data_IF_093052967334
#
_entry.id   IF_093052967334
#
_cell.length_a   1.000
_cell.length_b   1.000
_cell.length_c   1.000
_cell.angle_alpha   90.00
_cell.angle_beta   90.00
_cell.angle_gamma   90.00
#
_symmetry.space_group_name_H-M   'P 1'
#
loop_
_entity.id
_entity.type
_entity.pdbx_description
1 polymer ?
#
# COMPACT_ATOMS: atom_id res chain seq x y z
N UNK A 1 -27.53 -29.80 44.19
CA UNK A 1 -28.98 -29.41 44.24
C UNK A 1 -28.87 -28.16 44.91
N UNK A 2 -28.97 -27.27 44.38
CA UNK A 2 -28.94 -25.77 44.50
C UNK A 2 -30.09 -24.77 43.91
N UNK A 3 -31.02 -24.14 44.29
CA UNK A 3 -32.18 -23.96 43.21
C UNK A 3 -31.93 -22.68 42.70
N UNK A 4 -32.07 -22.50 41.21
CA UNK A 4 -32.19 -21.37 40.67
C UNK A 4 -33.34 -20.55 40.29
N UNK A 5 -33.66 -19.51 41.22
CA UNK A 5 -34.79 -19.07 41.23
C UNK A 5 -35.03 -18.20 40.08
N UNK A 6 -36.30 -18.46 39.58
CA UNK A 6 -37.03 -17.43 37.99
C UNK A 6 -37.09 -15.71 38.19
N UNK A 7 -36.89 -15.30 37.55
CA UNK A 7 -36.91 -13.89 37.86
C UNK A 7 -38.00 -13.73 36.10
N UNK A 8 -38.48 -13.42 35.98
CA UNK A 8 -39.20 -12.82 34.80
C UNK A 8 -39.38 -11.24 34.39
N UNK A 9 -38.85 -10.53 33.59
CA UNK A 9 -39.49 -9.00 33.27
C UNK A 9 -40.32 -9.21 31.66
N UNK A 10 -40.85 -8.92 31.55
CA UNK A 10 -41.57 -8.63 29.83
C UNK A 10 -41.66 -7.11 29.41
N UNK A 11 -40.95 -7.21 28.53
CA UNK A 11 -41.53 -6.30 27.52
C UNK A 11 -40.23 -4.95 26.92
N UNK A 12 -40.38 -4.06 26.01
CA UNK A 12 -41.37 -4.25 24.87
C UNK A 12 -39.94 -3.41 23.83
N UNK A 13 -39.60 -3.89 22.35
CA UNK A 13 -39.40 -3.14 21.50
C UNK A 13 -38.51 -3.53 20.14
N UNK A 14 -38.69 -3.21 19.01
CA UNK A 14 -39.44 -4.47 17.82
C UNK A 14 -38.20 -5.00 17.41
N UNK A 15 -38.44 -5.95 16.73
CA UNK A 15 -37.78 -6.53 15.84
C UNK A 15 -37.80 -5.88 13.91
N UNK A 16 -36.97 -5.39 13.52
CA UNK A 16 -36.63 -4.21 12.43
C UNK A 16 -35.85 -5.79 11.51
N UNK A 17 -36.78 -6.63 11.03
CA UNK A 17 -35.93 -7.74 10.29
C UNK A 17 -35.65 -6.68 8.85
N UNK A 18 -34.72 -6.39 8.80
CA UNK A 18 -33.31 -5.49 8.09
C UNK A 18 -32.40 -6.91 7.23
N UNK A 19 -33.20 -7.34 5.84
CA UNK A 19 -33.55 -7.87 4.76
C UNK A 19 -31.86 -8.66 4.58
N UNK A 20 -31.70 -9.60 3.52
CA UNK A 20 -30.47 -10.86 3.08
C UNK A 20 -29.30 -9.84 2.64
N UNK A 21 -28.63 -10.17 3.76
CA UNK A 21 -26.64 -9.93 2.89
C UNK A 21 -26.93 -10.37 1.68
N UNK A 22 -27.47 -10.32 0.71
CA UNK A 22 -26.82 -10.32 -0.94
C UNK A 22 -25.91 -9.07 -1.40
N UNK A 23 -24.79 -9.22 -1.30
CA UNK A 23 -23.38 -8.85 -2.37
C UNK A 23 -21.77 -8.96 -1.59
N UNK A 24 -21.21 -9.77 -1.66
CA UNK A 24 -19.81 -9.80 -1.29
C UNK A 24 -19.49 -8.29 -2.38
N UNK A 25 -19.61 -7.00 -2.19
CA UNK A 25 -18.75 -5.99 -2.73
C UNK A 25 -17.16 -6.26 -1.93
N UNK A 26 -16.47 -6.30 -2.86
CA UNK A 26 -15.07 -6.27 -2.55
C UNK A 26 -15.09 -4.50 -2.29
N UNK A 27 -15.12 -4.62 -0.91
CA UNK A 27 -14.59 -2.87 -0.21
C UNK A 27 -13.41 -2.28 -0.75
N UNK A 28 -13.52 -1.64 -1.65
CA UNK A 28 -12.42 -0.48 -2.30
C UNK A 28 -11.60 0.18 -1.04
N UNK A 29 -10.12 0.57 -1.49
CA UNK A 29 -9.18 0.91 -0.35
C UNK A 29 -9.79 2.22 0.59
N UNK A 30 -11.17 2.78 0.37
CA UNK A 30 -11.69 3.74 0.83
C UNK A 30 -12.36 3.89 2.28
N UNK A 31 -12.61 2.84 2.41
CA UNK A 31 -13.27 1.79 4.04
C UNK A 31 -12.48 1.84 5.02
N UNK A 32 -10.75 1.74 4.80
CA UNK A 32 -10.17 1.25 5.83
C UNK A 32 -10.01 2.26 6.59
N UNK A 33 -10.09 2.37 7.93
CA UNK A 33 -9.89 3.06 9.34
C UNK A 33 -9.59 4.45 9.37
N UNK A 34 -10.21 4.87 10.49
CA UNK A 34 -10.83 6.14 11.34
C UNK A 34 -9.58 6.94 11.06
N UNK A 35 -8.50 6.76 10.60
CA UNK A 35 -7.47 7.85 10.67
C UNK A 35 -6.82 8.26 9.01
N UNK A 36 -7.03 9.45 9.28
CA UNK A 36 -6.20 10.16 8.19
C UNK A 36 -4.31 10.00 7.81
N UNK A 37 -3.83 8.91 8.11
CA UNK A 37 -2.50 7.86 7.96
C UNK A 37 -2.99 7.62 6.92
N UNK A 38 -1.65 7.36 5.88
CA UNK A 38 -1.20 6.79 4.78
C UNK A 38 -0.23 5.58 4.84
N UNK A 39 -1.13 4.45 5.25
CA UNK A 39 -0.14 3.05 5.83
C UNK A 39 0.99 2.76 4.35
N UNK A 40 0.96 3.34 3.55
CA UNK A 40 2.12 2.99 2.51
C UNK A 40 1.25 2.31 1.07
N UNK A 41 1.82 1.72 0.14
CA UNK A 41 3.20 1.42 0.33
C UNK A 41 4.16 2.50 0.10
N UNK A 42 5.60 2.30 0.39
CA UNK A 42 6.65 3.19 0.84
C UNK A 42 7.14 3.32 -0.38
N UNK A 43 8.18 3.92 -0.81
CA UNK A 43 9.51 4.19 -1.88
C UNK A 43 9.68 2.33 -1.89
N UNK A 44 10.23 1.46 -2.99
CA UNK A 44 10.71 0.53 -3.03
C UNK A 44 9.99 -0.87 -2.65
N UNK A 45 8.05 -0.29 -2.46
CA UNK A 45 7.87 -1.32 -1.69
C UNK A 45 6.53 -1.79 -2.78
N UNK A 46 6.11 -2.86 -2.78
CA UNK A 46 4.95 -3.01 -3.63
C UNK A 46 3.34 -3.59 -2.90
N UNK A 47 2.44 -3.63 -3.07
CA UNK A 47 0.98 -3.27 -2.08
C UNK A 47 0.58 -5.25 -2.59
N UNK A 48 0.84 -6.15 -1.87
CA UNK A 48 0.54 -7.66 -2.13
C UNK A 48 -1.04 -7.34 -2.57
N UNK A 49 -1.36 -8.28 -3.52
CA UNK A 49 -2.27 -8.74 -4.15
C UNK A 49 -3.67 -8.58 -2.59
N UNK A 50 -4.72 -8.56 -3.41
CA UNK A 50 -5.92 -8.55 -2.23
C UNK A 50 -5.64 -8.13 -0.86
N UNK A 51 -4.72 -6.99 -0.84
CA UNK A 51 -4.45 -5.95 0.68
C UNK A 51 -4.90 -4.54 0.07
N UNK A 52 -5.89 -3.85 0.98
CA UNK A 52 -5.38 -3.78 2.33
C UNK A 52 -7.02 -5.47 2.25
N UNK A 53 -7.02 -5.58 3.83
CA UNK A 53 -8.25 -6.99 4.30
C UNK A 53 -8.71 -5.92 5.52
N UNK A 54 -10.14 -6.23 5.43
CA UNK A 54 -11.05 -5.95 6.62
C UNK A 54 -10.96 -7.01 7.47
N UNK A 55 -10.87 -6.76 8.63
CA UNK A 55 -11.48 -8.22 9.57
C UNK A 55 -12.54 -7.28 11.03
N UNK A 56 -13.51 -7.94 11.17
CA UNK A 56 -14.18 -7.57 12.92
C UNK A 56 -14.42 -8.70 13.33
N UNK A 57 -14.70 -8.40 14.65
CA UNK A 57 -15.14 -9.39 15.92
C UNK A 57 -15.84 -8.54 16.06
N UNK A 58 -16.94 -9.09 17.06
CA UNK A 58 -17.72 -8.48 18.15
C UNK A 58 -18.04 -10.55 18.87
N UNK A 59 -18.38 -10.31 19.65
CA UNK A 59 -18.82 -10.85 20.99
C UNK A 59 -19.85 -11.96 21.03
N UNK A 60 -20.88 -10.99 20.23
CA UNK A 60 -22.42 -11.55 20.15
C UNK A 60 -22.15 -11.88 18.35
N UNK A 61 -21.51 -11.58 17.58
CA UNK A 61 -21.62 -11.53 15.90
C UNK A 61 -20.41 -12.73 15.52
N UNK A 62 -19.51 -12.15 14.36
CA UNK A 62 -18.79 -13.20 13.51
C UNK A 62 -17.48 -13.38 14.65
N UNK A 63 -17.29 -13.99 15.14
CA UNK A 63 -16.20 -14.29 15.91
C UNK A 63 -15.46 -15.98 15.58
N UNK A 64 -14.27 -16.62 15.40
CA UNK A 64 -13.56 -15.54 15.02
C UNK A 64 -13.97 -14.99 13.47
N UNK A 65 -13.52 -13.62 12.77
CA UNK A 65 -13.05 -13.56 11.60
C UNK A 65 -11.55 -13.78 11.38
N UNK A 66 -11.39 -14.44 10.06
CA UNK A 66 -9.72 -14.58 9.56
C UNK A 66 -10.02 -14.69 8.12
N UNK A 67 -9.20 -14.15 7.66
CA UNK A 67 -8.34 -13.66 6.44
C UNK A 67 -7.28 -14.31 5.80
N UNK A 68 -7.28 -15.11 4.76
CA UNK A 68 -5.63 -15.98 4.01
C UNK A 68 -4.90 -14.49 3.05
N UNK A 69 -3.68 -14.57 3.54
CA UNK A 69 -2.63 -13.22 2.35
C UNK A 69 -1.51 -13.73 2.11
N UNK A 70 -0.90 -14.14 0.78
CA UNK A 70 -0.03 -14.27 0.29
C UNK A 70 1.22 -13.30 0.26
N UNK A 71 1.99 -13.39 1.15
CA UNK A 71 3.40 -12.71 0.72
C UNK A 71 4.35 -13.65 -0.31
N UNK A 72 4.12 -12.71 -1.31
CA UNK A 72 4.97 -14.10 -2.53
C UNK A 72 6.78 -13.44 -2.33
N UNK A 73 6.75 -12.20 -1.62
CA UNK A 73 8.66 -12.19 -1.67
C UNK A 73 8.97 -11.78 0.00
N UNK A 74 9.80 -11.38 0.54
CA UNK A 74 10.23 -10.93 1.74
C UNK A 74 9.47 -9.36 2.04
N UNK A 75 8.69 -9.61 2.54
CA UNK A 75 7.89 -8.14 3.10
C UNK A 75 7.74 -7.23 4.59
N UNK A 76 6.26 -6.86 4.57
CA UNK A 76 5.98 -6.30 6.03
C UNK A 76 4.73 -6.48 5.95
N UNK A 77 3.67 -6.70 7.00
CA UNK A 77 2.50 -5.90 7.61
C UNK A 77 2.16 -4.74 8.54
N UNK A 78 1.15 -4.19 8.22
CA UNK A 78 0.89 -2.68 8.76
C UNK A 78 -0.60 -2.96 9.13
N UNK A 79 -0.98 -2.98 10.16
CA UNK A 79 -2.21 -3.08 10.77
C UNK A 79 -2.86 -1.97 11.78
N UNK A 80 -3.79 -1.43 11.24
CA UNK A 80 -4.61 -0.72 12.06
C UNK A 80 -5.81 -0.71 12.37
N UNK A 81 -6.09 -1.00 13.85
CA UNK A 81 -6.23 -1.85 15.01
C UNK A 81 -7.05 -0.94 15.74
N UNK A 82 -8.38 -1.13 16.17
CA UNK A 82 -9.24 -0.62 17.09
C UNK A 82 -10.25 -1.19 17.89
N UNK A 83 -9.86 -1.64 19.01
CA UNK A 83 -10.66 -2.56 19.79
C UNK A 83 -10.62 -2.38 21.44
N UNK A 84 -11.29 -3.09 22.20
CA UNK A 84 -11.24 -3.72 23.03
C UNK A 84 -12.01 -4.96 23.38
N UNK A 85 -11.43 -5.92 24.20
CA UNK A 85 -11.63 -7.43 24.56
C UNK A 85 -11.26 -7.88 23.51
N UNK A 86 -10.68 -7.58 22.45
CA UNK A 86 -10.06 -8.57 21.24
C UNK A 86 -8.97 -8.78 20.62
N UNK A 87 -8.23 -10.02 20.39
CA UNK A 87 -7.10 -10.48 20.13
C UNK A 87 -6.99 -10.40 18.54
N UNK A 88 -6.36 -9.54 18.11
CA UNK A 88 -5.50 -9.66 16.86
C UNK A 88 -4.49 -10.64 16.24
N UNK A 89 -4.67 -11.27 15.23
CA UNK A 89 -2.88 -12.11 14.95
C UNK A 89 -2.85 -12.02 13.37
N UNK A 90 -1.52 -11.75 12.83
CA UNK A 90 -1.64 -12.61 11.93
C UNK A 90 -0.31 -13.46 12.37
N UNK A 91 -0.33 -14.59 11.19
CA UNK A 91 0.60 -15.67 11.87
C UNK A 91 1.32 -16.44 10.69
N UNK A 92 2.34 -16.89 9.96
CA UNK A 92 2.80 -17.82 8.72
C UNK A 92 1.86 -19.21 9.25
N UNK A 93 1.01 -19.55 7.79
CA UNK A 93 1.34 -21.34 7.66
C UNK A 93 1.42 -21.90 6.88
N UNK A 94 1.33 -23.57 6.57
CA UNK A 94 1.52 -23.98 5.35
C UNK A 94 2.75 -25.15 6.57
N UNK A 95 3.19 -25.80 5.71
CA UNK A 95 3.68 -27.11 5.68
C UNK A 95 5.07 -26.84 6.65
N UNK A 96 5.71 -25.23 6.16
CA UNK A 96 7.06 -24.92 6.30
C UNK A 96 6.80 -24.08 7.95
N UNK A 97 5.32 -23.89 8.59
CA UNK A 97 5.34 -23.37 9.41
C UNK A 97 5.43 -24.01 10.93
N UNK A 98 5.82 -23.15 11.85
CA UNK A 98 5.73 -23.37 13.17
C UNK A 98 4.20 -24.14 13.43
N UNK A 99 3.53 -23.64 13.50
CA UNK A 99 1.65 -23.88 13.59
C UNK A 99 1.66 -25.20 12.88
N UNK A 100 2.02 -25.57 11.96
CA UNK A 100 2.04 -26.58 10.99
C UNK A 100 3.20 -27.50 12.00
N UNK A 101 4.53 -27.32 11.80
CA UNK A 101 5.49 -28.24 12.65
C UNK A 101 5.18 -29.30 13.82
N UNK A 102 4.36 -27.76 14.79
CA UNK A 102 4.47 -28.02 16.10
C UNK A 102 3.22 -28.33 16.84
N UNK A 103 2.61 -27.89 16.06
CA UNK A 103 0.96 -28.06 16.51
C UNK A 103 0.64 -29.30 15.98
N UNK A 104 0.69 -29.74 14.27
CA UNK A 104 -0.03 -30.12 13.75
C UNK A 104 -1.54 -29.29 13.21
N UNK A 105 -1.31 -28.24 13.26
CA UNK A 105 -2.07 -27.79 12.33
C UNK A 105 -1.58 -26.60 11.37
N UNK A 106 -1.93 -27.84 9.97
CA UNK A 106 -1.07 -27.85 8.49
C UNK A 106 -2.20 -27.06 7.32
N UNK A 107 -3.40 -27.08 7.26
CA UNK A 107 -4.15 -26.70 6.46
C UNK A 107 -5.53 -26.52 6.97
N UNK A 108 -6.41 -26.05 5.93
CA UNK A 108 -7.81 -24.76 6.63
C UNK A 108 -8.87 -25.54 7.35
N UNK A 109 -8.51 -26.84 7.52
CA UNK A 109 -9.61 -27.48 8.27
C UNK A 109 -9.34 -27.23 9.22
N UNK A 110 -8.11 -27.72 9.65
CA UNK A 110 -7.22 -27.82 10.93
C UNK A 110 -7.46 -26.10 12.25
N UNK A 111 -7.26 -24.95 11.07
CA UNK A 111 -7.52 -24.02 11.55
C UNK A 111 -8.75 -23.41 12.66
N UNK A 112 -10.00 -24.30 11.98
CA UNK A 112 -11.13 -24.14 13.03
C UNK A 112 -11.06 -24.51 14.40
N UNK A 113 -9.90 -25.22 14.28
CA UNK A 113 -9.92 -26.52 15.91
C UNK A 113 -8.31 -25.37 16.57
N UNK A 114 -8.29 -24.51 16.01
CA UNK A 114 -6.82 -23.80 16.85
C UNK A 114 -7.19 -22.71 18.03
N UNK A 115 -6.85 -23.11 18.91
CA UNK A 115 -6.81 -22.59 20.54
C UNK A 115 -6.20 -21.54 20.30
N UNK A 116 -6.18 -20.62 21.51
CA UNK A 116 -5.67 -19.63 21.88
C UNK A 116 -4.09 -20.00 22.14
N UNK A 117 -3.84 -21.35 22.90
CA UNK A 117 -2.44 -21.56 23.20
C UNK A 117 -1.68 -22.09 22.68
N UNK A 118 -2.34 -22.36 21.12
CA UNK A 118 -1.64 -22.88 19.62
C UNK A 118 -0.97 -21.38 19.36
N UNK A 119 -1.88 -20.50 19.78
CA UNK A 119 -1.24 -19.37 18.89
C UNK A 119 -0.18 -18.43 19.58
N UNK A 120 -0.33 -19.02 21.12
CA UNK A 120 0.37 -17.85 22.16
C UNK A 120 1.86 -18.74 21.99
N UNK A 121 2.02 -20.25 22.16
CA UNK A 121 2.99 -20.86 21.48
C UNK A 121 3.55 -20.40 20.70
N UNK A 122 2.76 -20.15 19.33
CA UNK A 122 4.01 -19.76 18.17
C UNK A 122 4.65 -18.35 18.35
N UNK A 123 3.48 -17.77 19.28
CA UNK A 123 3.85 -16.17 19.13
C UNK A 123 5.38 -16.25 19.88
N UNK A 124 5.43 -17.29 21.30
CA UNK A 124 6.18 -17.26 22.51
C UNK A 124 7.99 -17.52 21.73
N UNK A 125 7.50 -18.87 21.18
CA UNK A 125 8.51 -19.84 20.39
C UNK A 125 9.48 -19.38 19.36
N UNK A 126 8.43 -18.28 18.14
CA UNK A 126 8.37 -18.61 16.97
C UNK A 126 8.00 -17.07 16.40
N UNK A 127 8.70 -15.99 17.21
CA UNK A 127 8.20 -14.65 17.21
C UNK A 127 8.22 -14.29 15.46
N UNK A 128 8.81 -14.50 14.75
CA UNK A 128 9.66 -14.06 13.66
C UNK A 128 8.39 -14.68 12.17
N UNK A 129 7.35 -15.45 13.14
CA UNK A 129 6.08 -16.02 11.95
C UNK A 129 4.89 -15.41 12.79
N UNK A 130 5.35 -14.35 13.50
CA UNK A 130 3.67 -13.93 13.72
C UNK A 130 3.95 -12.17 13.94
N UNK A 131 4.01 -11.76 12.79
CA UNK A 131 4.53 -10.50 12.20
C UNK A 131 3.60 -9.61 13.07
N UNK A 132 2.13 -9.45 13.50
CA UNK A 132 1.25 -9.01 13.97
C UNK A 132 0.74 -9.57 15.14
N UNK A 133 0.77 -9.17 16.60
CA UNK A 133 0.41 -9.88 17.30
C UNK A 133 -0.24 -8.70 18.47
N UNK A 134 -1.39 -8.46 18.65
CA UNK A 134 -1.98 -7.40 19.47
C UNK A 134 -3.06 -7.55 20.10
N UNK A 135 -3.14 -7.63 21.72
CA UNK A 135 -4.23 -8.26 22.56
C UNK A 135 -4.65 -6.65 22.86
N UNK A 136 -5.88 -5.99 22.79
CA UNK A 136 -6.88 -4.73 23.17
C UNK A 136 -7.80 -5.37 24.77
N UNK A 137 -6.95 -4.89 25.92
CA UNK A 137 -7.25 -5.24 26.82
C UNK A 137 -8.50 -3.98 27.35
N UNK A 138 -8.01 -2.57 26.42
CA UNK A 138 -8.51 -1.36 26.88
C UNK A 138 -9.07 -0.73 25.69
N UNK A 139 -10.05 0.07 25.99
CA UNK A 139 -10.90 0.86 24.65
C UNK A 139 -9.69 1.54 23.85
N UNK A 140 -9.14 1.10 22.80
CA UNK A 140 -8.34 2.23 21.70
C UNK A 140 -7.75 2.10 20.69
N UNK A 141 -6.84 2.49 19.73
CA UNK A 141 -6.65 2.66 18.40
C UNK A 141 -4.90 2.86 18.06
N UNK A 142 -4.43 2.07 17.41
CA UNK A 142 -2.89 1.89 17.03
C UNK A 142 -2.74 1.71 15.85
N UNK A 143 -1.67 1.90 15.36
CA UNK A 143 -0.54 1.28 14.36
C UNK A 143 0.49 0.66 14.16
N UNK A 144 0.36 -0.59 14.02
CA UNK A 144 0.98 -2.03 14.18
C UNK A 144 1.38 -2.25 13.18
N UNK A 145 3.15 -2.26 13.19
CA UNK A 145 4.41 -2.93 11.90
C UNK A 145 4.51 -4.51 12.65
N UNK A 146 4.77 -5.36 11.38
CA UNK A 146 5.58 -6.31 11.46
C UNK A 146 6.36 -6.44 9.85
N UNK A 147 7.81 -6.38 10.44
CA UNK A 147 8.75 -6.22 9.41
C UNK A 147 9.22 -7.52 9.49
N UNK A 148 9.93 -7.57 8.31
CA UNK A 148 10.83 -8.74 8.00
C UNK A 148 10.19 -10.09 7.89
N UNK A 149 8.96 -10.16 7.26
CA UNK A 149 8.13 -11.28 7.23
C UNK A 149 8.49 -12.06 6.24
N UNK A 150 9.00 -13.29 6.19
CA UNK A 150 9.37 -14.16 4.86
C UNK A 150 8.24 -14.34 4.44
N UNK A 151 8.77 -15.06 3.24
CA UNK A 151 7.77 -14.98 1.46
C UNK A 151 6.97 -16.31 2.46
N UNK A 152 5.47 -16.39 2.08
CA UNK A 152 4.95 -17.62 2.76
C UNK A 152 3.03 -17.18 2.51
N UNK A 153 2.36 -17.99 3.16
CA UNK A 153 1.29 -17.38 3.27
C UNK A 153 0.82 -17.06 5.07
N UNK A 154 -0.02 -16.69 5.52
CA UNK A 154 -0.28 -15.71 6.66
C UNK A 154 -1.52 -15.83 6.52
N UNK A 155 -2.17 -16.28 8.01
CA UNK A 155 -3.56 -16.35 8.58
C UNK A 155 -3.65 -15.39 9.33
N UNK A 156 -4.69 -14.43 9.15
CA UNK A 156 -4.99 -13.17 10.00
C UNK A 156 -6.44 -13.62 10.80
N UNK A 157 -6.50 -13.11 11.81
CA UNK A 157 -7.69 -13.72 13.00
C UNK A 157 -7.72 -12.49 13.74
N UNK A 158 -9.28 -11.94 13.98
CA UNK A 158 -9.38 -11.43 15.04
C UNK A 158 -10.46 -12.33 15.80
N UNK A 159 -10.55 -11.88 16.99
CA UNK A 159 -11.22 -12.43 18.00
C UNK A 159 -11.57 -12.22 19.13
N UNK A 160 -12.67 -12.28 19.19
CA UNK A 160 -13.10 -11.20 20.58
C UNK A 160 -13.17 -12.56 21.52
N UNK A 161 -13.43 -11.82 23.29
CA UNK A 161 -13.72 -12.54 24.03
C UNK A 161 -14.73 -11.47 24.97
N UNK A 162 -15.30 -12.55 25.95
CA UNK A 162 -16.03 -11.50 26.71
C UNK A 162 -14.91 -11.20 28.11
N UNK A 163 -14.88 -9.92 28.51
CA UNK A 163 -13.78 -9.41 29.63
C UNK A 163 -14.50 -9.44 30.64
N UNK A 164 -14.06 -9.05 32.43
CA UNK A 164 -14.52 -8.66 33.19
C UNK A 164 -16.08 -9.72 34.00
N UNK A 165 -15.74 -10.69 33.36
CA UNK A 165 -16.48 -12.07 33.82
C UNK A 165 -18.49 -11.76 33.52
N UNK A 166 -17.97 -11.31 31.93
CA UNK A 166 -19.73 -10.93 31.35
C UNK A 166 -19.82 -9.62 31.43
N UNK A 167 -19.39 -8.15 31.71
CA UNK A 167 -19.32 -6.81 31.45
C UNK A 167 -18.39 -6.08 30.51
N UNK A 168 -17.62 -6.81 29.88
CA UNK A 168 -17.80 -6.07 28.62
C UNK A 168 -17.18 -6.71 27.66
N UNK A 169 -18.15 -6.93 26.39
CA UNK A 169 -17.72 -7.47 25.25
C UNK A 169 -17.32 -7.15 24.45
N UNK A 170 -16.32 -7.97 24.25
CA UNK A 170 -15.18 -7.40 23.00
C UNK A 170 -15.51 -7.22 22.06
N UNK A 171 -15.15 -6.16 21.38
CA UNK A 171 -14.85 -5.74 20.25
C UNK A 171 -14.06 -4.84 19.28
N UNK A 172 -13.94 -5.74 18.03
CA UNK A 172 -12.92 -4.86 17.41
C UNK A 172 -12.91 -4.53 15.96
N UNK A 173 -12.20 -4.32 15.23
CA UNK A 173 -11.43 -4.17 13.76
C UNK A 173 -9.96 -3.73 13.91
N UNK A 174 -9.39 -4.72 12.25
CA UNK A 174 -8.42 -4.23 11.82
C UNK A 174 -8.46 -3.93 10.37
N UNK A 175 -7.51 -3.15 9.82
CA UNK A 175 -7.20 -2.79 8.73
C UNK A 175 -5.96 -3.17 8.18
N UNK A 176 -5.64 -4.52 7.72
CA UNK A 176 -5.01 -5.00 7.21
C UNK A 176 -4.36 -5.35 5.94
N UNK A 177 -3.00 -4.41 6.37
CA UNK A 177 -1.72 -4.26 4.68
C UNK A 177 -0.78 -4.98 4.78
N UNK A 178 -0.53 -5.37 3.42
CA UNK A 178 0.78 -6.18 3.49
C UNK A 178 1.59 -5.48 1.70
N UNK A 179 2.55 -5.46 1.73
CA UNK A 179 4.09 -4.96 1.42
C UNK A 179 5.04 -5.98 1.05
N UNK A 180 5.11 -6.04 -0.15
CA UNK A 180 6.61 -6.87 -0.16
C UNK A 180 7.64 -6.37 -0.80
N UNK A 181 8.83 -6.43 -0.93
CA UNK A 181 9.94 -5.31 -1.53
C UNK A 181 10.75 -4.81 -0.19
N UNK A 182 11.38 -3.86 -0.73
CA UNK A 182 12.59 -2.93 0.15
C UNK A 182 13.12 -4.02 1.28
N UNK A 183 13.52 -5.27 1.00
CA UNK A 183 13.80 -6.58 2.01
C UNK A 183 13.16 -6.21 3.04
N UNK A 184 12.01 -5.76 3.19
CA UNK A 184 10.75 -6.16 4.32
C UNK A 184 11.62 -4.93 5.48
N UNK A 185 12.48 -4.14 5.23
CA UNK A 185 12.67 -3.36 6.13
C UNK A 185 11.21 -2.61 6.46
N UNK A 186 11.71 -2.06 7.93
CA UNK A 186 10.55 -1.15 8.75
C UNK A 186 10.54 0.35 7.79
N UNK A 187 9.53 0.48 7.77
CA UNK A 187 8.96 1.84 7.06
C UNK A 187 7.84 2.97 8.03
N UNK A 188 8.26 4.56 8.43
CA UNK A 188 7.18 4.88 8.95
C UNK A 188 5.70 4.96 8.19
N UNK A 189 4.78 4.97 9.07
CA UNK A 189 3.82 5.78 8.74
C UNK A 189 3.67 6.59 8.01
N UNK A 190 2.92 7.44 7.05
CA UNK A 190 3.07 8.65 6.26
C UNK A 190 4.57 8.40 5.12
N UNK A 191 4.77 7.59 5.13
CA UNK A 191 6.53 7.66 4.02
C UNK A 191 5.74 7.97 2.96
N UNK A 192 6.83 8.60 2.32
CA UNK A 192 7.01 9.11 0.87
C UNK A 192 6.32 7.90 0.29
N UNK A 193 4.92 8.04 -0.74
CA UNK A 193 4.23 7.02 -1.50
C UNK A 193 5.74 7.01 -2.42
N UNK A 194 5.57 5.27 -3.46
CA UNK A 194 5.77 5.38 -4.78
C UNK A 194 4.81 6.19 -5.82
N UNK A 195 5.79 7.49 -5.93
CA UNK A 195 4.82 8.24 -7.17
C UNK A 195 4.96 6.96 -8.21
N UNK A 196 3.49 6.93 -8.77
CA UNK A 196 3.42 6.32 -9.50
C UNK A 196 3.99 6.83 -10.61
N UNK A 197 4.95 6.45 -11.60
CA UNK A 197 5.62 7.13 -13.05
C UNK A 197 4.30 7.43 -13.78
N UNK A 198 3.34 8.18 -13.69
CA UNK A 198 2.15 8.62 -14.59
C UNK A 198 2.69 9.72 -15.62
N UNK A 199 3.70 9.30 -16.60
CA UNK A 199 3.66 9.87 -18.10
C UNK A 199 2.78 10.61 -18.17
N UNK A 200 2.60 11.30 -18.82
CA UNK A 200 2.01 12.21 -19.47
C UNK A 200 1.14 13.13 -18.39
N UNK A 201 1.50 13.77 -17.19
CA UNK A 201 0.07 14.35 -15.96
C UNK A 201 0.85 15.94 -16.63
N UNK A 202 2.65 16.29 -17.28
CA UNK A 202 3.15 17.21 -17.22
C UNK A 202 4.32 17.63 -15.89
N UNK A 203 4.00 16.85 -14.97
CA UNK A 203 5.38 16.78 -13.99
C UNK A 203 6.36 15.79 -14.18
N UNK A 204 7.42 15.98 -13.97
CA UNK A 204 8.77 14.98 -14.03
C UNK A 204 8.72 14.83 -12.80
N UNK A 205 8.40 13.74 -12.20
CA UNK A 205 8.74 13.03 -10.89
C UNK A 205 10.34 12.35 -10.41
N UNK A 206 10.18 12.31 -9.47
CA UNK A 206 11.35 11.68 -9.07
C UNK A 206 11.59 9.65 -9.29
N UNK A 207 12.44 9.21 -10.19
CA UNK A 207 12.23 8.35 -11.00
C UNK A 207 12.09 8.84 -12.04
N UNK A 208 11.33 9.64 -12.35
CA UNK A 208 11.46 9.86 -14.13
C UNK A 208 12.67 10.00 -14.46
N UNK A 209 12.60 10.62 -16.01
CA UNK A 209 13.53 10.40 -17.04
C UNK A 209 13.01 10.88 -18.00
N UNK A 210 14.44 11.55 -19.02
CA UNK A 210 13.59 11.66 -20.62
C UNK A 210 13.21 10.57 -21.40
N UNK A 211 14.23 9.07 -20.92
CA UNK A 211 13.66 7.94 -22.08
C UNK A 211 12.65 7.33 -20.97
N UNK A 212 12.42 7.44 -19.95
CA UNK A 212 11.55 6.66 -19.56
C UNK A 212 9.91 7.75 -19.77
N UNK A 213 9.91 8.68 -19.52
CA UNK A 213 8.95 9.61 -19.60
C UNK A 213 9.36 10.84 -20.33
N UNK A 214 9.55 10.83 -21.44
CA UNK A 214 9.98 12.39 -22.09
C UNK A 214 8.99 12.68 -22.24
N UNK A 215 7.91 12.62 -22.97
CA UNK A 215 6.95 13.92 -22.29
C UNK A 215 6.65 14.73 -21.42
N UNK A 216 6.75 14.35 -20.06
CA UNK A 216 6.86 15.12 -18.70
C UNK A 216 8.57 15.55 -18.27
N UNK A 217 9.74 15.04 -18.48
CA UNK A 217 10.61 15.23 -18.14
C UNK A 217 11.35 15.69 -19.26
N UNK A 218 12.21 16.53 -19.15
CA UNK A 218 12.68 17.26 -19.69
C UNK A 218 14.50 16.94 -19.77
N UNK A 219 15.14 15.93 -20.29
CA UNK A 219 16.84 16.46 -19.87
C UNK A 219 17.31 15.34 -21.37
N UNK A 220 18.76 15.51 -20.91
CA UNK A 220 19.54 14.74 -22.01
C UNK A 220 18.68 13.25 -23.21
N UNK A 221 18.38 12.79 -22.10
CA UNK A 221 17.89 11.81 -22.81
C UNK A 221 16.45 11.39 -23.52
N UNK A 222 16.20 12.70 -23.40
CA UNK A 222 14.55 13.18 -24.00
C UNK A 222 14.49 13.02 -25.70
N UNK A 223 13.33 12.61 -26.07
CA UNK A 223 13.77 12.18 -27.79
C UNK A 223 13.28 13.67 -27.90
N UNK A 224 14.13 13.98 -29.56
CA UNK A 224 13.72 15.32 -30.44
C UNK A 224 12.80 15.24 -30.53
N UNK A 225 11.90 14.47 -31.55
CA UNK A 225 10.71 14.95 -31.64
C UNK A 225 9.55 14.86 -30.25
N UNK A 226 9.33 14.86 -29.33
CA UNK A 226 9.21 14.42 -27.92
C UNK A 226 8.67 15.82 -27.30
N UNK A 227 7.26 16.08 -27.60
CA UNK A 227 6.52 17.25 -27.21
C UNK A 227 6.36 17.24 -25.41
N UNK A 228 6.12 18.22 -24.92
CA UNK A 228 5.61 18.28 -23.42
C UNK A 228 4.36 18.33 -23.34
N UNK A 229 3.58 17.59 -22.66
CA UNK A 229 2.22 16.44 -22.79
C UNK A 229 1.91 15.90 -23.96
N UNK A 230 2.49 15.55 -24.62
CA UNK A 230 2.17 15.34 -26.44
C UNK A 230 0.96 16.30 -27.11
N UNK A 231 1.13 17.87 -26.62
CA UNK A 231 0.70 18.62 -27.12
C UNK A 231 1.13 19.22 -28.34
N UNK A 232 2.31 19.83 -28.78
CA UNK A 232 2.87 19.99 -29.76
C UNK A 232 3.67 21.14 -29.95
N UNK A 233 3.51 21.59 -28.46
CA UNK A 233 3.63 23.40 -28.44
C UNK A 233 4.81 23.84 -27.61
N UNK A 234 5.65 22.62 -27.06
CA UNK A 234 6.61 22.63 -26.56
C UNK A 234 7.46 21.78 -26.49
N UNK A 235 9.19 21.60 -27.09
CA UNK A 235 10.06 20.95 -27.11
C UNK A 235 11.18 20.69 -26.41
N UNK A 236 11.61 19.79 -25.86
CA UNK A 236 12.52 19.27 -24.76
C UNK A 236 13.98 20.02 -25.93
N UNK A 237 14.81 20.89 -24.94
CA UNK A 237 16.24 21.68 -25.37
C UNK A 237 16.84 22.23 -24.30
N UNK A 238 18.11 22.17 -24.29
CA UNK A 238 18.92 22.66 -24.01
C UNK A 238 19.84 23.88 -24.82
N UNK A 239 19.73 25.27 -24.11
CA UNK A 239 20.40 26.32 -24.75
C UNK A 239 21.90 26.60 -24.70
N UNK A 240 23.14 27.04 -25.09
CA UNK A 240 24.37 27.39 -25.23
C UNK A 240 25.21 25.91 -23.88
N UNK A 241 24.31 24.66 -24.32
CA UNK A 241 24.84 23.78 -23.04
C UNK A 241 24.48 23.92 -21.72
N UNK A 242 23.26 25.19 -21.70
CA UNK A 242 22.57 25.21 -20.04
C UNK A 242 21.54 23.89 -19.88
N UNK A 243 20.92 24.05 -18.88
CA UNK A 243 19.83 22.92 -18.19
C UNK A 243 18.78 22.68 -19.70
N UNK A 244 18.38 21.49 -19.86
CA UNK A 244 17.38 21.47 -20.76
C UNK A 244 15.96 21.58 -20.07
N UNK A 245 15.09 22.69 -20.78
CA UNK A 245 14.18 23.06 -20.64
C UNK A 245 12.92 22.85 -21.43
N UNK A 246 12.02 22.53 -21.45
CA UNK A 246 10.16 23.09 -22.71
C UNK A 246 10.26 24.51 -23.03
N UNK A 247 10.84 24.11 -24.42
CA UNK A 247 10.67 25.44 -25.08
C UNK A 247 9.80 25.15 -26.38
N UNK A 248 9.29 26.92 -26.93
CA UNK A 248 8.56 26.61 -28.04
C UNK A 248 9.46 26.42 -29.35
N UNK A 249 9.19 25.74 -30.36
CA UNK A 249 9.43 25.56 -31.83
C UNK A 249 9.58 27.03 -32.15
N UNK A 250 10.99 27.57 -31.82
CA UNK A 250 11.35 29.00 -32.44
C UNK A 250 12.12 28.91 -33.48
N UNK A 251 11.38 29.86 -34.42
CA UNK A 251 12.50 30.41 -35.56
C UNK A 251 13.25 31.15 -35.40
N UNK A 252 14.19 31.16 -35.91
CA UNK A 252 15.56 32.15 -35.76
C UNK A 252 15.75 33.28 -36.08
N UNK A 253 15.84 34.25 -35.63
CA UNK A 253 16.15 35.62 -35.37
C UNK A 253 15.10 36.34 -35.17
N UNK A 254 13.70 35.51 -34.69
CA UNK A 254 12.24 36.63 -33.64
C UNK A 254 12.82 36.62 -32.16
N UNK A 255 13.12 34.78 -31.70
CA UNK A 255 13.13 34.64 -30.50
C UNK A 255 15.16 34.38 -30.33
N UNK A 256 15.02 33.72 -31.13
CA UNK A 256 17.21 33.46 -30.94
C UNK A 256 17.48 33.85 -31.80
N UNK A 257 18.97 34.92 -31.20
CA UNK A 257 19.92 35.06 -32.01
C UNK A 257 20.44 34.26 -32.90
N UNK A 258 21.11 34.59 -34.26
CA UNK A 258 21.49 33.87 -34.99
C UNK A 258 23.20 33.46 -34.32
N UNK A 259 23.48 32.42 -34.36
CA UNK A 259 24.40 31.59 -33.46
C UNK A 259 24.44 31.15 -32.31
N UNK A 260 23.03 31.00 -31.22
CA UNK A 260 22.27 30.52 -30.65
C UNK A 260 22.52 29.10 -30.78
N UNK A 261 23.20 28.07 -30.15
CA UNK A 261 23.32 26.62 -29.68
C UNK A 261 22.44 26.22 -29.13
N UNK A 262 21.47 25.03 -29.67
CA UNK A 262 20.68 24.14 -29.43
C UNK A 262 21.08 22.93 -29.10
N UNK A 263 20.90 22.32 -28.17
CA UNK A 263 21.10 20.90 -27.99
C UNK A 263 19.97 19.39 -27.73
N UNK A 264 19.99 18.76 -28.58
CA UNK A 264 18.70 17.85 -28.34
C UNK A 264 19.34 16.57 -28.55
N UNK A 265 19.01 15.45 -27.68
CA UNK A 265 19.30 13.97 -27.91
C UNK A 265 20.72 13.38 -27.80
N UNK A 266 21.61 14.76 -27.42
CA UNK A 266 23.05 14.57 -27.71
C UNK A 266 23.71 15.40 -29.08
N UNK A 267 22.54 15.21 -29.79
CA UNK A 267 22.64 16.27 -31.05
C UNK A 267 22.76 17.73 -30.66
N UNK A 268 23.78 18.31 -31.92
CA UNK A 268 23.99 20.43 -31.38
C UNK A 268 23.24 20.64 -33.39
N UNK A 269 22.53 22.04 -32.98
CA UNK A 269 21.77 22.36 -34.15
C UNK A 269 22.15 23.81 -33.46
N UNK A 270 22.24 24.72 -34.50
CA UNK A 270 23.03 25.67 -34.90
C UNK A 270 21.96 26.85 -35.40
N UNK A 271 21.54 28.21 -35.18
CA UNK A 271 20.32 29.02 -35.18
C UNK A 271 21.37 30.17 -36.63
N UNK A 272 21.09 29.74 -37.87
CA UNK A 272 21.73 30.18 -38.55
C UNK A 272 20.86 31.64 -39.62
N UNK A 273 21.29 32.10 -39.88
CA UNK A 273 20.76 33.80 -40.62
C UNK A 273 20.53 33.10 -42.15
N UNK A 274 21.41 32.24 -43.01
CA UNK A 274 21.49 32.08 -44.00
C UNK A 274 19.98 31.35 -44.53
N UNK A 275 19.59 30.49 -43.64
CA UNK A 275 18.36 30.14 -43.93
C UNK A 275 17.39 29.93 -43.05
N UNK A 276 17.38 30.91 -42.20
CA UNK A 276 16.04 31.39 -40.81
C UNK A 276 15.63 30.38 -40.34
N UNK A 277 16.62 28.97 -40.32
CA UNK A 277 16.17 27.97 -39.52
C UNK A 277 17.10 27.33 -38.50
N UNK A 278 16.84 26.51 -37.94
CA UNK A 278 17.86 25.46 -37.38
C UNK A 278 18.41 24.30 -38.01
N UNK A 279 19.87 24.37 -38.18
CA UNK A 279 20.58 23.32 -38.89
C UNK A 279 21.90 22.89 -37.64
N UNK A 280 21.85 21.11 -38.53
CA UNK A 280 23.08 20.63 -37.69
C UNK A 280 24.18 20.75 -37.81
N UNK A 281 24.71 21.52 -39.05
CA UNK A 281 25.77 21.86 -39.79
C UNK A 281 26.28 23.09 -38.92
N UNK A 282 27.50 23.67 -38.21
CA UNK A 282 27.82 25.11 -38.12
C UNK A 282 27.79 25.99 -39.02
N UNK A 283 27.23 27.11 -38.81
CA UNK A 283 27.25 28.27 -39.93
C UNK A 283 28.38 28.98 -39.53
N UNK A 284 29.17 29.38 -40.79
CA UNK A 284 30.18 30.29 -40.65
C UNK A 284 29.76 31.75 -40.64
N UNK A 285 29.25 32.67 -39.93
CA UNK A 285 28.89 33.88 -39.92
C UNK A 285 29.41 35.10 -40.47
#
# INVERSE_FOLDING_TARGET
MAVLGLFQATGCGQVDEGLPKSEVTFQTTEQASSSTDYPGPCQGETTVSGTPQYLSSDYHGVNPDTRFITLPAQGRFRAGISCVGTAFYVIRIGYDSALCQQRGKCDPSSFSTMTQADLDFVATNYPSQVPIREICVKHGFGWYDGANAAPGTYLAIASSGSGFGGLVDGHGTMDLYAYHGNNGNWQPVNCSRPVPTVCGNGICEVGENGASCGMDCCDASTACGQTWMNYGGYYCRSFNGGSYFWTQPATCGSQYPYGTRSTCGGTNYYCCSSINNWTTNYCAY
#
